data_IF_529201197335
#
_entry.id   IF_529201197335
#
_cell.length_a   1.000
_cell.length_b   1.000
_cell.length_c   1.000
_cell.angle_alpha   90.00
_cell.angle_beta   90.00
_cell.angle_gamma   90.00
#
_symmetry.space_group_name_H-M   'P 1'
#
loop_
_entity.id
_entity.type
_entity.pdbx_description
1 polymer ?
#
# COMPACT_ATOMS: atom_id res chain seq x y z
N UNK A 1 31.67 -22.98 -31.43
CA UNK A 1 31.57 -21.21 -32.32
C UNK A 1 29.46 -21.63 -32.15
N UNK A 2 28.98 -23.22 -31.56
CA UNK A 2 27.88 -22.98 -30.92
C UNK A 2 27.53 -22.80 -29.57
N UNK A 3 28.80 -23.75 -28.77
CA UNK A 3 28.46 -23.53 -27.42
C UNK A 3 28.88 -22.00 -27.09
N UNK A 4 29.63 -21.08 -27.59
CA UNK A 4 29.98 -20.02 -26.92
C UNK A 4 28.19 -18.81 -27.55
N UNK A 5 27.46 -18.98 -28.44
CA UNK A 5 25.75 -18.19 -28.96
C UNK A 5 24.61 -18.91 -27.53
N UNK A 6 24.89 -20.11 -27.68
CA UNK A 6 24.13 -20.75 -26.04
C UNK A 6 24.52 -20.35 -24.81
N UNK A 7 25.71 -19.89 -24.58
CA UNK A 7 26.28 -19.36 -23.62
C UNK A 7 25.87 -17.86 -22.96
N UNK A 8 25.64 -17.40 -24.32
CA UNK A 8 25.42 -15.80 -24.55
C UNK A 8 24.03 -15.77 -24.20
N UNK A 9 22.84 -16.88 -24.73
CA UNK A 9 21.40 -16.86 -24.78
C UNK A 9 21.29 -16.85 -23.43
N UNK A 10 21.93 -17.91 -22.70
CA UNK A 10 21.24 -17.83 -21.28
C UNK A 10 21.32 -16.54 -20.81
N UNK A 11 22.66 -16.36 -20.45
CA UNK A 11 22.95 -14.73 -20.07
C UNK A 11 22.14 -13.87 -20.24
N UNK A 12 21.36 -13.37 -21.50
CA UNK A 12 20.12 -12.67 -21.77
C UNK A 12 19.31 -13.17 -21.25
N UNK A 13 18.57 -14.48 -21.43
CA UNK A 13 17.52 -15.12 -20.53
C UNK A 13 17.24 -14.69 -19.39
N UNK A 14 18.53 -15.30 -18.66
CA UNK A 14 18.33 -14.93 -17.24
C UNK A 14 18.62 -13.12 -16.30
N UNK A 15 18.96 -12.50 -17.08
CA UNK A 15 19.13 -10.73 -17.04
C UNK A 15 17.82 -10.47 -17.64
N UNK A 16 16.81 -11.37 -18.17
CA UNK A 16 15.41 -10.78 -18.38
C UNK A 16 14.34 -11.41 -17.47
N UNK A 17 14.74 -12.62 -16.85
CA UNK A 17 14.03 -12.90 -16.02
C UNK A 17 14.06 -12.22 -14.48
N UNK A 18 15.34 -11.88 -13.87
CA UNK A 18 15.66 -11.07 -12.84
C UNK A 18 15.16 -9.15 -13.49
N UNK A 19 14.61 -8.98 -14.76
CA UNK A 19 14.56 -7.51 -14.86
C UNK A 19 12.90 -7.80 -14.47
N UNK A 20 12.43 -9.17 -15.20
CA UNK A 20 10.90 -9.01 -14.90
C UNK A 20 10.54 -9.59 -13.57
N UNK A 21 10.93 -10.12 -12.62
CA UNK A 21 11.04 -10.88 -11.58
C UNK A 21 10.68 -9.24 -10.46
N UNK A 22 11.58 -8.74 -11.10
CA UNK A 22 12.02 -6.67 -10.35
C UNK A 22 11.07 -6.19 -10.19
N UNK A 23 10.36 -6.06 -11.66
CA UNK A 23 9.40 -5.39 -12.35
C UNK A 23 7.92 -5.97 -11.36
N UNK A 24 7.92 -7.03 -10.60
CA UNK A 24 6.28 -7.32 -10.10
C UNK A 24 6.80 -7.47 -9.00
N UNK A 25 8.17 -7.59 -8.16
CA UNK A 25 7.90 -7.21 -6.90
C UNK A 25 8.57 -5.51 -6.48
N UNK A 26 9.04 -4.86 -7.27
CA UNK A 26 8.49 -3.40 -7.73
C UNK A 26 6.61 -2.89 -6.88
N UNK A 27 6.18 -3.60 -8.21
CA UNK A 27 4.68 -3.70 -7.84
C UNK A 27 4.12 -3.76 -7.13
N UNK A 28 4.40 -5.20 -6.51
CA UNK A 28 3.81 -6.00 -5.39
C UNK A 28 4.10 -5.21 -3.80
N UNK A 29 5.43 -4.27 -4.01
CA UNK A 29 5.74 -3.90 -2.89
C UNK A 29 4.76 -2.49 -2.94
N UNK A 30 4.58 -1.37 -3.77
CA UNK A 30 3.69 -0.36 -3.85
C UNK A 30 2.52 -0.61 -3.91
N UNK A 31 1.64 -1.66 -4.11
CA UNK A 31 0.59 -2.45 -4.33
C UNK A 31 0.33 -2.43 -2.53
N UNK A 32 0.77 -3.39 -1.75
CA UNK A 32 1.16 -3.29 -0.24
C UNK A 32 1.02 -1.90 0.50
N UNK A 33 2.14 -1.09 0.21
CA UNK A 33 2.02 0.29 0.46
C UNK A 33 0.93 0.90 0.71
N UNK A 34 0.34 1.05 -0.86
CA UNK A 34 -0.79 2.15 -1.05
C UNK A 34 -1.63 1.33 -0.74
N UNK A 35 -2.13 0.43 -0.34
CA UNK A 35 -3.52 -0.67 0.51
C UNK A 35 -3.24 -0.24 2.12
N UNK A 36 -1.74 -0.23 2.46
CA UNK A 36 -1.91 0.29 4.25
C UNK A 36 -2.19 1.80 4.08
N UNK A 37 -1.86 2.37 3.27
CA UNK A 37 -1.99 3.84 3.31
C UNK A 37 -4.03 4.34 3.28
N UNK A 38 -4.23 3.67 2.59
CA UNK A 38 -5.69 3.46 2.41
C UNK A 38 -6.48 3.13 3.56
N UNK A 39 -6.31 2.07 4.27
CA UNK A 39 -6.53 1.09 5.23
C UNK A 39 -5.92 2.32 6.85
N UNK A 40 -5.05 2.70 6.70
CA UNK A 40 -4.50 3.81 7.83
C UNK A 40 -5.37 4.90 7.40
N UNK A 41 -6.08 5.55 6.20
CA UNK A 41 -6.30 6.98 6.41
C UNK A 41 -7.92 6.61 6.93
N UNK A 42 -8.59 5.36 6.94
CA UNK A 42 -9.70 4.65 7.23
C UNK A 42 -9.60 4.69 8.64
N UNK A 43 -9.16 4.13 8.98
CA UNK A 43 -9.71 3.70 10.39
C UNK A 43 -8.78 5.18 11.16
N UNK A 44 -8.10 5.99 10.26
CA UNK A 44 -7.89 7.45 11.09
C UNK A 44 -9.20 8.19 11.10
N UNK A 45 -9.49 8.41 9.98
CA UNK A 45 -11.15 8.97 9.57
C UNK A 45 -12.04 8.45 10.42
N UNK A 46 -12.28 7.21 11.23
CA UNK A 46 -12.83 6.49 11.91
C UNK A 46 -12.90 7.07 13.32
N UNK A 47 -11.43 6.83 13.75
CA UNK A 47 -10.97 7.47 15.07
C UNK A 47 -11.41 8.86 15.30
N UNK A 48 -11.32 9.47 14.53
CA UNK A 48 -11.39 10.89 14.65
C UNK A 48 -13.26 11.08 14.24
N UNK A 49 -13.71 10.58 14.45
CA UNK A 49 -15.55 10.52 14.29
C UNK A 49 -15.97 10.04 15.72
N UNK A 50 -15.30 9.01 15.93
CA UNK A 50 -15.21 8.53 17.55
C UNK A 50 -14.49 9.73 18.47
N UNK A 51 -13.86 10.63 18.08
CA UNK A 51 -13.42 11.34 19.17
C UNK A 51 -13.95 12.41 19.56
N UNK A 52 -14.50 13.17 17.96
CA UNK A 52 -14.96 14.43 17.99
C UNK A 52 -16.77 14.14 18.26
N UNK A 53 -17.18 13.14 17.98
CA UNK A 53 -18.63 12.82 18.33
C UNK A 53 -19.07 11.20 18.86
N UNK A 54 -18.38 10.59 19.48
CA UNK A 54 -18.74 9.58 20.29
C UNK A 54 -19.38 9.61 21.65
N UNK A 55 -19.25 11.18 22.08
CA UNK A 55 -20.13 11.36 23.05
C UNK A 55 -21.83 11.38 22.85
N UNK A 56 -22.06 11.85 21.79
CA UNK A 56 -23.31 11.35 21.01
C UNK A 56 -23.94 9.68 21.43
N UNK A 57 -22.79 9.00 21.96
CA UNK A 57 -23.62 7.60 21.56
C UNK A 57 -22.85 6.76 22.57
N UNK A 58 -21.99 7.66 23.62
CA UNK A 58 -21.25 6.59 24.50
C UNK A 58 -21.89 7.58 26.07
N UNK A 59 -22.43 6.81 26.98
CA UNK A 59 -22.57 6.42 28.22
C UNK A 59 -21.59 5.93 29.32
N UNK A 60 -21.59 6.67 30.25
CA UNK A 60 -20.88 6.22 31.15
C UNK A 60 -21.82 4.92 32.40
N UNK A 61 -23.14 5.34 32.23
CA UNK A 61 -24.51 4.96 33.01
C UNK A 61 -24.96 3.83 32.48
N UNK A 62 -24.36 3.40 31.62
CA UNK A 62 -25.12 1.82 30.89
C UNK A 62 -26.47 2.07 30.75
N UNK A 63 -27.03 3.07 30.48
CA UNK A 63 -28.76 3.38 30.21
C UNK A 63 -28.18 4.06 28.42
N UNK A 64 -28.29 3.62 27.79
CA UNK A 64 -28.45 4.02 26.42
C UNK A 64 -30.06 4.44 26.22
N UNK A 65 -30.24 5.96 25.94
CA UNK A 65 -31.16 6.35 25.62
C UNK A 65 -31.52 6.07 24.15
N UNK A 66 -33.27 6.21 23.57
CA UNK A 66 -33.09 5.70 22.44
C UNK A 66 -32.82 6.68 20.88
N UNK A 67 -32.51 7.79 21.20
CA UNK A 67 -31.56 8.82 20.79
C UNK A 67 -29.97 8.17 20.55
N UNK A 68 -29.77 8.15 21.69
CA UNK A 68 -28.02 7.94 21.42
C UNK A 68 -28.13 6.11 20.86
N UNK A 69 -29.07 5.47 20.73
CA UNK A 69 -28.97 4.02 20.18
C UNK A 69 -29.23 4.32 18.51
N UNK A 70 -30.20 5.18 18.24
CA UNK A 70 -30.51 5.60 16.50
C UNK A 70 -29.15 6.45 16.09
N UNK A 71 -28.49 6.89 17.03
CA UNK A 71 -27.06 7.55 16.63
C UNK A 71 -26.02 6.57 16.25
N UNK A 72 -25.68 5.50 17.66
CA UNK A 72 -25.04 4.43 17.18
C UNK A 72 -25.00 3.33 15.89
N UNK A 73 -26.44 3.34 15.53
CA UNK A 73 -26.87 2.88 14.36
C UNK A 73 -26.59 3.04 13.54
N UNK A 74 -27.05 4.39 13.09
CA UNK A 74 -26.35 5.71 12.23
C UNK A 74 -24.47 5.41 12.24
N UNK A 75 -23.68 5.50 13.10
CA UNK A 75 -22.53 5.81 13.54
C UNK A 75 -21.98 3.97 12.59
N UNK A 76 -22.24 3.05 13.29
CA UNK A 76 -22.34 1.84 12.71
C UNK A 76 -22.73 1.44 11.20
N UNK A 77 -23.36 2.10 10.30
CA UNK A 77 -23.85 2.32 8.90
C UNK A 77 -22.72 3.17 8.32
N UNK A 78 -22.36 4.23 9.00
CA UNK A 78 -21.44 5.02 8.22
C UNK A 78 -19.92 4.53 8.18
N UNK A 79 -19.80 3.95 9.70
CA UNK A 79 -18.35 3.15 9.73
C UNK A 79 -18.42 1.85 9.02
N UNK A 80 -19.46 0.98 8.39
CA UNK A 80 -19.49 -0.33 7.30
C UNK A 80 -19.70 0.88 5.78
N UNK A 81 -20.06 1.87 5.49
CA UNK A 81 -19.95 1.93 4.64
C UNK A 81 -18.25 2.87 4.20
N UNK A 82 -18.39 3.00 5.07
CA UNK A 82 -16.70 3.60 4.82
C UNK A 82 -15.55 2.26 4.51
N UNK A 83 -15.61 1.90 5.38
CA UNK A 83 -14.57 0.31 5.45
C UNK A 83 -14.83 -0.35 3.98
N UNK A 84 -16.47 -0.46 3.56
CA UNK A 84 -16.74 -0.99 2.02
C UNK A 84 -16.01 -0.36 1.16
N UNK A 85 -16.11 0.91 0.95
CA UNK A 85 -15.75 2.48 -0.34
C UNK A 85 -14.03 1.87 -0.30
N UNK A 86 -13.68 1.92 0.86
CA UNK A 86 -12.42 2.02 1.04
C UNK A 86 -11.23 0.57 0.37
N UNK A 87 -12.01 -0.26 1.00
CA UNK A 87 -11.93 -1.85 0.34
C UNK A 87 -11.65 -1.85 -0.95
N UNK A 88 -12.72 -1.39 -1.85
CA UNK A 88 -13.57 -1.34 -3.03
C UNK A 88 -12.14 -0.57 -3.72
N UNK A 89 -11.76 0.58 -2.90
CA UNK A 89 -10.66 1.50 -3.55
C UNK A 89 -8.96 0.70 -3.48
N UNK A 90 -8.85 0.13 -2.33
CA UNK A 90 -8.46 -0.94 -2.71
C UNK A 90 -8.00 -1.65 -3.67
N UNK A 91 -8.61 -2.56 -3.87
CA UNK A 91 -8.98 -3.49 -5.25
C UNK A 91 -8.63 -2.96 -6.48
N UNK A 92 -9.29 -1.83 -6.74
CA UNK A 92 -9.05 -0.93 -7.96
C UNK A 92 -7.69 -0.64 -8.20
N UNK A 93 -7.32 0.06 -7.03
CA UNK A 93 -5.89 0.17 -6.97
C UNK A 93 -4.55 -0.75 -7.82
N UNK A 94 -5.04 -2.21 -7.00
CA UNK A 94 -4.54 -3.40 -7.46
C UNK A 94 -4.46 -3.42 -8.35
N UNK A 95 -6.22 -3.45 -8.92
CA UNK A 95 -6.59 -3.83 -10.55
C UNK A 95 -5.19 -2.34 -11.47
N UNK A 96 -4.92 -1.70 -11.08
CA UNK A 96 -4.71 -0.33 -11.48
C UNK A 96 -3.16 -0.44 -12.65
N UNK A 97 -2.57 -0.72 -10.47
CA UNK A 97 -1.14 -1.06 -10.68
C UNK A 97 -1.12 -2.33 -11.63
N UNK A 98 -1.79 -3.27 -11.68
CA UNK A 98 -1.38 -4.58 -12.93
C UNK A 98 -1.49 -3.85 -14.45
N UNK A 99 -1.68 -2.78 -14.63
CA UNK A 99 -1.91 -2.26 -15.90
C UNK A 99 -0.73 -1.16 -16.33
N UNK A 100 0.13 -0.86 -15.30
CA UNK A 100 1.39 -0.33 -15.57
C UNK A 100 2.87 -1.13 -15.24
N UNK A 101 4.12 -0.76 -15.67
CA UNK A 101 5.28 -1.37 -15.56
C UNK A 101 5.77 -0.14 -14.71
N UNK A 102 5.81 -0.83 -13.10
CA UNK A 102 6.02 -0.23 -12.01
C UNK A 102 7.96 -0.38 -12.06
N UNK A 103 8.62 0.25 -11.90
CA UNK A 103 10.16 -0.15 -11.61
C UNK A 103 10.54 1.09 -10.25
N UNK A 104 10.68 0.22 -8.78
CA UNK A 104 11.29 0.44 -7.91
C UNK A 104 12.87 1.43 -8.07
N UNK A 105 13.07 2.86 -8.20
CA UNK A 105 13.81 3.55 -7.84
C UNK A 105 14.53 3.56 -6.84
N UNK A 106 15.34 2.47 -6.37
CA UNK A 106 16.06 2.64 -5.15
C UNK A 106 17.08 4.03 -4.75
N UNK A 107 17.48 4.64 -3.40
CA UNK A 107 18.04 5.73 -3.64
C UNK A 107 19.06 5.13 -4.60
N UNK A 108 20.08 5.74 -4.95
CA UNK A 108 21.48 5.53 -5.53
C UNK A 108 22.06 6.52 -5.01
N UNK A 109 22.86 6.35 -4.39
CA UNK A 109 24.34 7.27 -4.21
C UNK A 109 25.22 7.02 -4.83
N UNK A 110 25.75 8.09 -6.05
CA UNK A 110 26.94 8.05 -6.41
C UNK A 110 28.03 8.59 -5.41
N UNK A 111 28.65 7.89 -5.08
CA UNK A 111 29.73 7.85 -4.06
C UNK A 111 31.92 7.81 -4.64
N UNK A 112 31.75 9.24 -4.49
CA UNK A 112 33.24 9.44 -5.96
C UNK A 112 34.30 8.54 -4.94
N UNK A 113 35.17 8.09 -5.49
CA UNK A 113 36.78 7.65 -5.14
C UNK A 113 37.21 8.20 -5.37
N UNK A 114 37.68 9.01 -4.28
CA UNK A 114 39.25 9.44 -4.23
C UNK A 114 40.28 8.57 -4.12
N UNK A 115 41.19 8.41 -5.45
CA UNK A 115 42.27 7.33 -5.03
C UNK A 115 42.91 8.42 -4.42
N UNK A 116 43.40 7.97 -2.99
CA UNK A 116 44.90 9.00 -2.26
C UNK A 116 46.16 7.90 -3.41
N UNK A 117 46.40 9.04 -3.98
CA UNK A 117 48.15 8.76 -4.78
C UNK A 117 48.90 9.02 -2.94
N UNK A 118 49.27 7.62 -3.13
CA UNK A 118 50.36 7.41 -2.29
C UNK A 118 51.82 8.43 -2.59
N UNK A 119 51.82 10.11 -1.47
CA UNK A 119 53.21 10.55 -1.93
C UNK A 119 53.93 10.01 -0.24
#
# INVERSE_FOLDING_TARGET
MDNFNELIRNRSDYKQQRDDQFKVDSRDRLSKIIRKKIETTMIGALSSVEDHFGFLWATDDGQLTDEQRYMKEAYQKIRSEILDKGNTQARNVDAELAQYDIKWLKYTMEIPVVNKDNN
#
